data_IF_571452591057
#
_entry.id   IF_571452591057
#
_cell.length_a   1.000
_cell.length_b   1.000
_cell.length_c   1.000
_cell.angle_alpha   90.00
_cell.angle_beta   90.00
_cell.angle_gamma   90.00
#
_symmetry.space_group_name_H-M   'P 1'
#
loop_
_entity.id
_entity.type
_entity.pdbx_description
1 polymer ?
#
# COMPACT_ATOMS: atom_id res chain seq x y z
N UNK A 1 8.91 62.07 -4.52
CA UNK A 1 8.43 60.67 -3.80
C UNK A 1 7.34 59.95 -4.68
N UNK A 2 8.37 58.65 -5.23
CA UNK A 2 7.65 57.65 -6.26
C UNK A 2 8.15 56.34 -6.34
N UNK A 3 7.43 55.29 -5.51
CA UNK A 3 8.38 53.82 -5.51
C UNK A 3 8.92 53.02 -6.07
N UNK A 4 9.75 52.54 -6.45
CA UNK A 4 9.94 51.33 -7.48
C UNK A 4 8.83 50.02 -6.81
N UNK A 5 8.27 49.84 -7.33
CA UNK A 5 7.12 48.86 -6.78
C UNK A 5 8.06 47.39 -7.92
N UNK A 6 9.17 46.02 -6.32
CA UNK A 6 8.60 45.01 -5.97
C UNK A 6 8.73 44.51 -7.40
N UNK A 7 9.45 43.45 -7.57
CA UNK A 7 9.71 42.43 -7.60
C UNK A 7 8.62 41.04 -7.47
N UNK A 8 8.24 40.58 -8.88
CA UNK A 8 7.14 39.66 -8.59
C UNK A 8 7.56 38.31 -8.99
N UNK A 9 8.08 37.88 -7.52
CA UNK A 9 8.70 36.25 -7.71
C UNK A 9 7.37 35.62 -7.56
N UNK A 10 6.88 34.81 -9.04
CA UNK A 10 5.86 34.37 -9.13
C UNK A 10 6.46 33.12 -8.33
N UNK A 11 5.73 32.54 -7.02
CA UNK A 11 5.65 31.47 -6.03
C UNK A 11 4.87 30.18 -7.57
N UNK A 12 5.53 29.32 -8.51
CA UNK A 12 4.61 28.44 -9.02
C UNK A 12 4.29 27.81 -7.42
N UNK A 13 3.23 27.68 -7.01
CA UNK A 13 3.21 26.57 -5.82
C UNK A 13 3.09 25.63 -6.92
N UNK A 14 3.52 24.74 -6.97
CA UNK A 14 3.31 23.33 -7.45
C UNK A 14 2.39 22.53 -6.51
N UNK A 15 0.84 22.52 -7.33
CA UNK A 15 -0.08 21.88 -6.76
C UNK A 15 0.03 20.64 -6.19
N UNK A 16 1.09 19.92 -7.02
CA UNK A 16 1.04 18.41 -7.22
C UNK A 16 1.25 17.78 -5.61
N UNK A 17 2.12 18.12 -4.80
CA UNK A 17 2.24 17.52 -3.56
C UNK A 17 1.06 17.08 -2.56
N UNK A 18 -0.32 17.90 -2.50
CA UNK A 18 -0.90 17.80 -1.14
C UNK A 18 -1.88 16.33 -1.47
N UNK A 19 -2.27 15.91 -2.89
CA UNK A 19 -3.45 14.84 -3.26
C UNK A 19 -2.29 13.85 -3.21
N UNK A 20 -1.00 13.49 -3.42
CA UNK A 20 -0.38 12.35 -3.38
C UNK A 20 -0.04 12.54 -1.54
N UNK A 21 -0.02 12.70 -0.77
CA UNK A 21 -0.18 12.76 0.84
C UNK A 21 -0.81 12.37 1.36
N UNK A 22 -2.63 12.80 0.82
CA UNK A 22 -3.48 11.84 1.27
C UNK A 22 -3.32 10.68 0.86
N UNK A 23 -3.16 10.55 -0.66
CA UNK A 23 -3.65 8.96 -0.99
C UNK A 23 -2.21 8.17 -0.58
N UNK A 24 -1.15 8.41 -0.23
CA UNK A 24 0.21 7.80 1.20
C UNK A 24 -0.74 7.29 2.28
N UNK A 25 -1.53 8.04 2.76
CA UNK A 25 -1.96 8.48 4.81
C UNK A 25 -2.56 7.10 4.33
N UNK A 26 -3.58 7.18 3.42
CA UNK A 26 -4.92 6.12 2.76
C UNK A 26 -4.54 4.91 2.85
N UNK A 27 -3.33 4.60 1.43
CA UNK A 27 -2.56 3.16 1.55
C UNK A 27 -1.63 2.93 2.97
N UNK A 28 -0.90 3.63 3.49
CA UNK A 28 -0.18 3.02 5.11
C UNK A 28 -1.17 2.83 6.12
N UNK A 29 -2.99 2.99 6.04
CA UNK A 29 -4.03 2.66 6.65
C UNK A 29 -4.10 1.70 5.99
N UNK A 30 -4.44 1.17 5.20
CA UNK A 30 -4.63 -0.40 4.21
C UNK A 30 -3.90 -1.01 4.82
N UNK A 31 -2.33 -0.55 4.85
CA UNK A 31 -1.27 -1.88 5.15
C UNK A 31 -1.38 -2.11 6.25
N UNK A 32 -2.14 -1.48 7.43
CA UNK A 32 -2.12 -1.88 8.50
C UNK A 32 -2.91 -3.31 8.69
N UNK A 33 -4.02 -3.41 7.54
CA UNK A 33 -4.71 -4.43 7.81
C UNK A 33 -3.98 -6.09 6.99
N UNK A 34 -2.70 -5.89 6.58
CA UNK A 34 -2.10 -6.69 6.42
C UNK A 34 -1.65 -7.36 7.33
N UNK A 35 -2.47 -8.40 8.26
CA UNK A 35 -2.36 -8.93 9.51
C UNK A 35 -2.74 -10.24 9.43
N UNK A 36 -2.78 -11.34 9.04
CA UNK A 36 -3.31 -12.39 8.60
C UNK A 36 -2.86 -13.26 10.14
N UNK A 37 -3.39 -13.87 11.21
CA UNK A 37 -3.55 -14.21 12.17
C UNK A 37 -4.28 -15.78 12.29
N UNK A 38 -3.87 -16.72 13.18
CA UNK A 38 -4.07 -18.14 13.38
C UNK A 38 -3.99 -18.84 12.01
N UNK A 39 -2.60 -18.94 11.26
CA UNK A 39 -2.09 -19.74 10.47
C UNK A 39 -1.76 -20.84 11.12
N UNK A 40 -2.00 -21.96 11.18
CA UNK A 40 -0.99 -23.49 12.17
C UNK A 40 -0.10 -23.88 10.95
N UNK A 41 1.13 -23.68 11.11
CA UNK A 41 2.06 -23.64 10.15
C UNK A 41 2.65 -24.92 10.42
N UNK A 42 3.02 -25.16 11.16
CA UNK A 42 3.52 -26.51 12.08
C UNK A 42 2.85 -27.71 11.87
N UNK A 43 1.46 -27.79 11.53
CA UNK A 43 0.38 -28.71 11.06
C UNK A 43 -0.25 -28.55 9.82
N UNK A 44 0.19 -28.07 8.97
CA UNK A 44 0.07 -27.56 7.70
C UNK A 44 0.86 -28.86 6.80
N UNK A 45 0.06 -29.61 6.37
CA UNK A 45 0.45 -30.91 5.29
C UNK A 45 1.24 -29.46 4.14
N UNK A 46 2.46 -29.81 4.09
CA UNK A 46 3.29 -28.82 2.71
C UNK A 46 3.15 -28.94 1.19
N UNK A 47 1.32 -29.55 0.95
CA UNK A 47 1.54 -29.55 -0.22
C UNK A 47 1.55 -28.57 -0.95
N UNK A 48 1.88 -28.80 -2.23
CA UNK A 48 2.12 -27.46 -3.38
C UNK A 48 0.80 -26.92 -3.01
N UNK A 49 -0.15 -26.71 -2.72
CA UNK A 49 -1.77 -25.65 -2.48
C UNK A 49 -0.57 -25.02 -1.61
N UNK A 50 -0.52 -25.10 -0.29
CA UNK A 50 -0.29 -24.38 0.91
C UNK A 50 0.79 -24.14 0.62
N UNK A 51 2.37 -24.81 0.11
CA UNK A 51 3.01 -23.35 -0.33
C UNK A 51 2.74 -22.49 -1.41
N UNK A 52 1.85 -22.49 -2.40
CA UNK A 52 1.58 -21.43 -3.26
C UNK A 52 0.63 -20.44 -2.58
N UNK A 53 -0.44 -20.76 -1.57
CA UNK A 53 -1.00 -19.36 -0.63
C UNK A 53 -0.22 -18.81 -0.04
N UNK A 54 0.75 -19.71 0.98
CA UNK A 54 2.08 -18.84 1.56
C UNK A 54 2.73 -17.91 1.02
N UNK A 55 3.25 -18.21 -0.73
CA UNK A 55 3.83 -17.82 -1.30
C UNK A 55 3.20 -16.48 -1.57
N UNK A 56 1.41 -16.27 -1.74
CA UNK A 56 0.86 -15.42 -2.12
C UNK A 56 1.01 -14.20 -0.94
N UNK A 57 0.44 -14.89 -0.15
CA UNK A 57 0.65 -14.00 1.43
C UNK A 57 1.48 -13.66 1.18
N UNK A 58 3.25 -14.11 1.40
CA UNK A 58 4.21 -13.21 1.75
C UNK A 58 4.28 -11.97 0.48
N UNK A 59 4.14 -11.99 -0.67
CA UNK A 59 4.58 -11.65 -1.92
C UNK A 59 3.33 -10.44 -1.97
N UNK A 60 2.76 -10.65 -1.81
CA UNK A 60 1.13 -9.20 -1.62
C UNK A 60 1.47 -8.37 -0.62
N UNK A 61 2.07 -9.11 0.37
CA UNK A 61 2.26 -7.92 1.83
C UNK A 61 3.22 -7.08 1.37
N UNK A 62 4.56 -7.86 0.54
CA UNK A 62 5.88 -7.41 0.42
C UNK A 62 5.38 -6.05 -1.11
N UNK A 63 4.84 -6.54 -1.83
CA UNK A 63 4.42 -5.85 -2.83
C UNK A 63 3.69 -4.35 -2.42
N UNK A 64 2.60 -4.43 -1.52
CA UNK A 64 1.90 -3.50 -0.85
C UNK A 64 2.99 -2.07 -0.68
N UNK A 65 4.08 -3.21 0.98
CA UNK A 65 4.80 -2.28 1.19
C UNK A 65 5.78 -1.46 0.42
N UNK A 66 6.25 -2.13 -0.98
CA UNK A 66 7.21 -1.53 -1.48
C UNK A 66 6.26 -0.42 -2.50
N UNK A 67 5.30 -0.86 -2.85
CA UNK A 67 4.26 0.49 -3.70
C UNK A 67 4.10 1.87 -2.78
N UNK A 68 3.98 1.48 -1.62
CA UNK A 68 3.69 2.84 -0.62
C UNK A 68 5.02 3.17 -0.23
N UNK A 69 6.04 3.01 -0.67
CA UNK A 69 7.58 3.14 -0.23
C UNK A 69 7.67 4.13 -1.57
N UNK A 70 7.74 3.09 -2.72
CA UNK A 70 7.83 4.16 -4.11
C UNK A 70 7.54 5.58 -4.23
N UNK A 71 6.14 6.09 -3.71
CA UNK A 71 5.17 6.70 -3.48
C UNK A 71 5.51 7.88 -2.58
N UNK A 72 6.30 7.38 -1.42
CA UNK A 72 6.83 8.06 -0.32
C UNK A 72 8.52 8.95 -0.97
N UNK A 73 9.11 8.13 -1.52
CA UNK A 73 9.61 8.53 -2.34
C UNK A 73 9.43 9.40 -3.98
N UNK A 74 8.25 9.67 -4.28
CA UNK A 74 7.36 10.36 -5.61
C UNK A 74 7.48 10.09 -6.83
N UNK A 75 8.21 8.10 -6.57
CA UNK A 75 7.75 7.65 -7.84
C UNK A 75 6.44 7.43 -7.93
N UNK A 76 5.46 7.78 -9.14
CA UNK A 76 4.12 7.22 -8.86
C UNK A 76 4.17 6.18 -10.62
N UNK A 77 4.51 4.72 -9.80
CA UNK A 77 4.56 3.79 -10.63
C UNK A 77 3.46 3.42 -11.41
N UNK A 78 2.28 3.96 -10.66
CA UNK A 78 0.47 3.13 -11.21
C UNK A 78 0.07 4.15 -12.10
N UNK A 79 -1.18 4.34 -12.99
CA UNK A 79 -2.17 5.08 -13.57
C UNK A 79 -3.20 5.45 -12.97
N UNK A 80 -3.22 4.30 -11.88
CA UNK A 80 -4.68 4.36 -10.81
C UNK A 80 -3.79 4.62 -9.42
N UNK A 81 -4.93 5.14 -8.62
CA UNK A 81 -4.69 5.76 -6.75
C UNK A 81 -3.75 4.67 -6.20
N UNK A 82 -3.01 5.11 -5.47
CA UNK A 82 -2.02 4.33 -5.00
C UNK A 82 -3.02 3.38 -3.97
N UNK A 83 -4.19 3.64 -3.00
CA UNK A 83 -4.87 3.48 -2.22
C UNK A 83 -5.71 2.05 -2.85
N UNK A 84 -6.45 2.09 -4.04
CA UNK A 84 -6.74 0.90 -4.68
C UNK A 84 -5.72 -0.03 -5.34
N UNK A 85 -4.63 0.41 -5.79
CA UNK A 85 -3.73 -0.56 -5.86
C UNK A 85 -3.52 -1.32 -4.60
N UNK A 86 -3.23 -0.75 -3.35
CA UNK A 86 -3.41 -1.65 -1.86
C UNK A 86 -4.42 -2.06 -1.76
N UNK A 87 -5.44 -1.81 -1.73
CA UNK A 87 -6.63 -2.76 -1.68
C UNK A 87 -6.46 -4.11 -2.54
N UNK A 88 -6.42 -4.14 -3.87
CA UNK A 88 -6.19 -4.87 -4.89
C UNK A 88 -5.28 -5.86 -4.21
N UNK A 89 -4.12 -5.59 -3.48
CA UNK A 89 -3.34 -6.98 -2.95
C UNK A 89 -3.79 -7.48 -1.42
N UNK A 90 -4.18 -6.63 -0.58
CA UNK A 90 -5.50 -6.78 0.23
C UNK A 90 -6.30 -7.87 0.20
N UNK A 91 -6.69 -7.71 -0.99
CA UNK A 91 -7.49 -9.09 -1.57
C UNK A 91 -7.00 -10.36 -1.65
N UNK A 92 -6.19 -10.21 -2.50
CA UNK A 92 -4.97 -11.07 -2.58
C UNK A 92 -4.63 -11.70 -1.24
N UNK A 93 -4.30 -10.99 -0.54
CA UNK A 93 -3.36 -11.56 0.81
C UNK A 93 -4.78 -12.25 1.66
N UNK A 94 -5.84 -11.69 1.50
CA UNK A 94 -6.89 -12.24 2.32
C UNK A 94 -7.49 -13.51 1.95
N UNK A 95 -7.36 -13.56 0.45
CA UNK A 95 -7.79 -15.02 -0.22
C UNK A 95 -6.89 -15.90 -0.02
N UNK A 96 -5.36 -15.38 0.20
CA UNK A 96 -4.47 -16.30 0.64
C UNK A 96 -4.46 -16.98 2.28
N UNK A 97 -4.77 -15.87 3.03
CA UNK A 97 -4.91 -16.35 4.34
C UNK A 97 -5.72 -17.03 4.88
N UNK A 98 -6.91 -16.85 4.01
CA UNK A 98 -8.28 -17.99 4.31
C UNK A 98 -8.08 -19.50 3.97
N UNK A 99 -7.61 -19.00 2.69
CA UNK A 99 -6.97 -20.29 2.44
C UNK A 99 -6.23 -21.52 2.55
N UNK A 100 -5.22 -20.90 3.80
CA UNK A 100 -4.06 -21.02 4.81
C UNK A 100 -4.71 -21.08 6.06
N UNK A 101 -6.24 -21.07 6.47
CA UNK A 101 -7.20 -21.29 7.60
C UNK A 101 -7.11 -19.96 8.73
N UNK A 102 -6.16 -19.01 8.17
CA UNK A 102 -5.82 -17.13 8.90
C UNK A 102 -7.52 -17.04 8.43
N UNK A 103 -7.39 -15.69 9.51
CA UNK A 103 -8.20 -14.70 9.77
C UNK A 103 -7.38 -13.51 9.24
N UNK A 104 -8.07 -12.39 9.26
CA UNK A 104 -7.66 -10.80 9.02
C UNK A 104 -8.38 -10.50 10.90
N UNK A 105 -7.33 -9.37 11.36
CA UNK A 105 -8.21 -8.60 12.04
C UNK A 105 -9.59 -7.97 11.64
N UNK A 106 -10.41 -8.00 12.18
CA UNK A 106 -11.82 -6.87 12.15
C UNK A 106 -11.79 -5.23 12.72
N UNK A 107 -11.45 -5.01 11.67
CA UNK A 107 -11.87 -3.16 12.06
C UNK A 107 -12.00 -2.60 13.12
#
# INVERSE_FOLDING_TARGET
>A
MKLPFALLSICFISACSISSSKEIKQAEKLLQSFDCQNIERDQADHSSMTSYHEQVLASSKQKAQSYVESYQHGDQIFDLPLPEVIETQLQSYTAACQSLGGVLPNP
#
